data_IF_396401617735
#
_entry.id   IF_396401617735
#
_cell.length_a   1.000
_cell.length_b   1.000
_cell.length_c   1.000
_cell.angle_alpha   90.00
_cell.angle_beta   90.00
_cell.angle_gamma   90.00
#
_symmetry.space_group_name_H-M   'P 1'
#
loop_
_entity.id
_entity.type
_entity.pdbx_description
1 polymer ?
#
# COMPACT_ATOMS: atom_id res chain seq x y z
N UNK A 1 -34.90 34.19 -24.86
CA UNK A 1 -36.04 33.38 -25.28
C UNK A 1 -35.94 31.94 -24.99
N UNK A 2 -36.89 31.73 -24.16
CA UNK A 2 -37.55 30.71 -23.97
C UNK A 2 -37.05 29.34 -23.07
N UNK A 3 -37.31 29.47 -21.56
CA UNK A 3 -37.65 28.08 -21.49
C UNK A 3 -39.41 27.45 -21.19
N UNK A 4 -39.29 26.24 -21.53
CA UNK A 4 -40.60 25.59 -20.02
C UNK A 4 -39.82 24.01 -19.91
N UNK A 5 -40.43 23.44 -19.34
CA UNK A 5 -41.10 23.87 -18.09
C UNK A 5 -41.27 21.81 -17.57
N UNK A 6 -41.29 22.23 -15.90
CA UNK A 6 -41.74 21.38 -15.18
C UNK A 6 -43.02 20.12 -15.44
N UNK A 7 -42.63 18.92 -15.76
CA UNK A 7 -43.75 18.19 -14.42
C UNK A 7 -43.49 17.24 -13.61
N UNK A 8 -44.00 17.93 -12.38
CA UNK A 8 -44.09 16.93 -11.32
C UNK A 8 -45.24 16.04 -11.70
N UNK A 9 -45.83 14.69 -10.98
CA UNK A 9 -46.87 13.82 -10.83
C UNK A 9 -46.56 13.19 -9.39
N UNK A 10 -47.07 13.46 -8.60
CA UNK A 10 -47.58 13.08 -7.10
C UNK A 10 -48.72 11.56 -7.54
N UNK A 11 -48.15 10.59 -6.50
CA UNK A 11 -49.01 9.33 -5.87
C UNK A 11 -50.60 9.38 -5.77
N UNK A 12 -51.27 8.88 -5.55
CA UNK A 12 -51.48 8.27 -4.01
C UNK A 12 -52.33 6.94 -3.94
N UNK A 13 -51.65 6.75 -2.97
CA UNK A 13 -52.17 5.53 -1.34
C UNK A 13 -53.26 4.64 -2.07
N UNK A 14 -53.96 3.75 -1.79
CA UNK A 14 -54.98 2.64 -1.57
C UNK A 14 -54.57 2.06 -0.21
N UNK A 15 -55.48 2.51 0.94
CA UNK A 15 -55.47 1.41 2.36
C UNK A 15 -56.84 0.55 1.64
N UNK A 16 -56.38 -0.87 2.11
CA UNK A 16 -57.57 -1.86 2.37
C UNK A 16 -57.81 -2.45 3.99
N UNK A 17 -58.59 -1.46 4.59
CA UNK A 17 -58.75 -2.67 6.05
C UNK A 17 -59.45 -3.81 5.29
N UNK A 18 -59.19 -5.08 6.39
CA UNK A 18 -60.20 -6.11 6.43
C UNK A 18 -60.44 -6.75 7.41
N UNK A 19 -61.33 -6.69 8.60
CA UNK A 19 -61.56 -7.22 9.63
C UNK A 19 -62.44 -8.22 9.44
N UNK A 20 -62.11 -9.71 9.91
CA UNK A 20 -62.91 -10.70 10.03
C UNK A 20 -62.35 -11.42 11.53
N UNK A 21 -63.09 -11.30 12.38
CA UNK A 21 -64.09 -12.42 12.78
C UNK A 21 -63.61 -13.44 13.68
N UNK A 22 -63.32 -13.20 15.27
CA UNK A 22 -63.78 -14.11 16.04
C UNK A 22 -64.07 -15.51 15.84
N UNK A 23 -62.92 -16.22 16.55
CA UNK A 23 -63.20 -17.48 16.64
C UNK A 23 -62.90 -18.28 17.73
N UNK A 24 -63.33 -18.40 18.69
CA UNK A 24 -63.22 -19.08 20.32
C UNK A 24 -63.09 -20.19 20.29
N UNK A 25 -62.24 -21.13 20.30
CA UNK A 25 -62.23 -22.42 20.23
C UNK A 25 -61.76 -22.90 21.98
N UNK A 26 -61.98 -23.83 22.54
CA UNK A 26 -61.77 -24.31 24.16
C UNK A 26 -60.43 -24.63 24.24
N UNK A 27 -59.67 -23.56 25.31
CA UNK A 27 -58.58 -23.95 26.18
C UNK A 27 -59.18 -26.12 26.80
N UNK A 28 -57.56 -26.53 25.81
CA UNK A 28 -56.87 -28.09 26.45
C UNK A 28 -56.31 -28.08 27.37
N UNK A 29 -55.74 -29.01 28.43
CA UNK A 29 -54.63 -28.63 28.98
C UNK A 29 -53.20 -28.83 28.78
N UNK A 30 -52.17 -27.70 28.73
CA UNK A 30 -51.18 -27.83 29.18
C UNK A 30 -49.94 -29.27 28.30
N UNK A 31 -50.00 -28.91 26.97
CA UNK A 31 -48.39 -29.05 26.70
C UNK A 31 -47.08 -28.40 27.04
N UNK A 32 -47.23 -27.74 28.22
CA UNK A 32 -45.62 -27.19 28.31
C UNK A 32 -44.69 -28.08 29.24
N UNK A 33 -44.46 -29.09 28.56
CA UNK A 33 -43.17 -29.97 29.29
C UNK A 33 -42.39 -30.89 28.39
N UNK A 34 -42.15 -30.64 27.38
CA UNK A 34 -41.79 -31.25 26.26
C UNK A 34 -40.32 -30.77 25.32
N UNK A 35 -40.09 -29.46 25.60
CA UNK A 35 -38.52 -29.01 25.06
C UNK A 35 -37.61 -28.46 26.26
N UNK A 36 -37.91 -28.92 27.25
CA UNK A 36 -36.67 -28.04 28.58
C UNK A 36 -35.99 -29.22 28.79
N UNK A 37 -35.80 -30.31 27.78
CA UNK A 37 -34.92 -31.65 28.16
C UNK A 37 -33.66 -31.36 26.64
N UNK A 38 -33.70 -30.73 25.52
CA UNK A 38 -32.42 -30.76 25.08
C UNK A 38 -31.58 -30.20 25.80
N UNK A 39 -30.72 -31.43 26.21
CA UNK A 39 -29.06 -30.77 26.84
C UNK A 39 -28.61 -29.61 25.82
N UNK A 40 -27.96 -28.47 26.28
CA UNK A 40 -27.21 -27.58 25.08
C UNK A 40 -26.10 -28.37 25.33
N UNK A 41 -25.86 -29.00 24.39
CA UNK A 41 -24.66 -29.30 24.18
C UNK A 41 -23.28 -28.41 24.83
N UNK A 42 -22.52 -28.99 26.10
CA UNK A 42 -21.51 -27.92 26.51
C UNK A 42 -20.72 -27.53 25.21
N UNK A 43 -20.10 -26.12 25.42
CA UNK A 43 -19.35 -25.11 23.88
C UNK A 43 -17.96 -25.68 24.30
N UNK A 44 -17.47 -27.10 23.25
CA UNK A 44 -16.75 -27.55 23.08
C UNK A 44 -15.48 -26.66 23.14
N UNK A 45 -14.46 -27.02 24.26
CA UNK A 45 -13.71 -26.08 24.31
C UNK A 45 -12.90 -26.00 22.58
N UNK A 46 -13.73 -24.97 21.88
CA UNK A 46 -13.01 -24.43 20.71
C UNK A 46 -11.21 -23.97 21.16
N UNK A 47 -10.43 -24.69 20.94
CA UNK A 47 -9.34 -24.61 21.28
C UNK A 47 -8.65 -23.33 19.76
N UNK A 48 -8.89 -22.37 20.80
CA UNK A 48 -8.25 -21.43 19.78
C UNK A 48 -6.83 -21.59 19.06
N UNK A 49 -6.82 -22.61 18.27
CA UNK A 49 -5.99 -22.06 16.89
C UNK A 49 -5.57 -20.60 17.06
N UNK A 50 -4.68 -20.49 17.91
CA UNK A 50 -3.74 -19.53 17.40
C UNK A 50 -3.58 -19.47 16.15
N UNK A 51 -4.25 -18.06 15.26
CA UNK A 51 -4.09 -17.94 13.70
C UNK A 51 -2.38 -17.56 13.86
N UNK A 52 -1.55 -18.06 12.94
CA UNK A 52 -0.43 -17.48 12.93
C UNK A 52 0.07 -16.24 13.00
N UNK A 53 0.21 -15.79 14.23
CA UNK A 53 0.61 -14.37 14.42
C UNK A 53 1.31 -13.15 13.15
N UNK A 54 0.75 -12.75 13.04
CA UNK A 54 1.28 -11.96 11.23
C UNK A 54 2.42 -11.81 12.20
N UNK A 55 3.44 -11.92 11.66
CA UNK A 55 5.16 -11.61 11.67
C UNK A 55 4.65 -10.00 12.42
N UNK A 56 5.48 -9.97 13.81
CA UNK A 56 5.42 -9.20 14.19
C UNK A 56 6.09 -7.52 13.78
N UNK A 57 5.42 -6.24 13.74
CA UNK A 57 6.22 -5.38 12.37
C UNK A 57 7.74 -4.96 12.94
N UNK A 58 8.59 -4.57 12.57
CA UNK A 58 10.36 -4.27 13.36
C UNK A 58 9.87 -3.07 14.26
N UNK A 59 10.55 -3.42 15.20
CA UNK A 59 10.65 -2.19 16.22
C UNK A 59 11.55 -1.28 16.22
N UNK A 60 12.47 -1.85 15.53
CA UNK A 60 14.03 -1.24 15.85
C UNK A 60 14.58 -1.14 14.55
N UNK A 61 15.28 -0.39 14.15
CA UNK A 61 15.79 -0.12 12.58
C UNK A 61 16.84 -1.47 12.34
N UNK A 62 17.90 -1.41 13.27
CA UNK A 62 18.43 -3.32 13.12
C UNK A 62 17.56 -4.38 12.66
N UNK A 63 16.35 -4.41 13.31
CA UNK A 63 15.42 -5.06 13.13
C UNK A 63 14.54 -5.28 11.83
N UNK A 64 14.62 -4.05 11.29
CA UNK A 64 13.73 -3.62 9.99
C UNK A 64 14.70 -4.13 8.90
N UNK A 65 16.22 -3.65 8.88
CA UNK A 65 17.31 -3.83 7.87
C UNK A 65 16.91 -5.56 7.83
N UNK A 66 17.34 -6.68 9.01
CA UNK A 66 17.06 -7.72 8.83
C UNK A 66 16.02 -8.99 8.38
N UNK A 67 14.99 -7.98 8.59
CA UNK A 67 13.66 -8.66 8.12
C UNK A 67 13.44 -8.08 6.53
N UNK A 68 13.73 -6.88 5.84
CA UNK A 68 13.96 -6.44 4.70
C UNK A 68 15.31 -7.51 3.96
N UNK A 69 16.33 -7.66 4.13
CA UNK A 69 17.12 -8.17 3.67
C UNK A 69 16.53 -9.78 3.40
N UNK A 70 16.04 -10.68 4.30
CA UNK A 70 15.37 -11.61 4.05
C UNK A 70 13.88 -11.95 3.15
N UNK A 71 13.39 -10.28 3.13
CA UNK A 71 12.29 -10.48 2.08
C UNK A 71 12.62 -10.13 0.56
N UNK A 72 13.80 -9.18 0.36
CA UNK A 72 14.15 -8.88 -0.55
C UNK A 72 15.21 -10.17 -1.36
N UNK A 73 15.44 -11.40 -0.70
CA UNK A 73 16.28 -12.40 -0.89
C UNK A 73 14.99 -13.24 -1.61
N UNK A 74 14.07 -13.42 -0.82
CA UNK A 74 12.64 -14.00 -1.30
C UNK A 74 11.98 -13.36 -2.31
N UNK A 75 12.16 -11.68 -2.87
CA UNK A 75 11.67 -11.10 -3.77
C UNK A 75 12.82 -11.90 -4.94
N UNK A 76 14.15 -11.80 -5.10
CA UNK A 76 14.57 -11.59 -6.10
C UNK A 76 14.82 -13.43 -6.50
N UNK A 77 14.18 -14.38 -5.64
CA UNK A 77 14.20 -15.66 -6.15
C UNK A 77 12.62 -16.31 -6.03
N UNK A 78 11.59 -15.48 -6.28
CA UNK A 78 10.22 -15.47 -6.60
C UNK A 78 10.45 -16.10 -7.81
N UNK A 79 9.42 -17.17 -8.27
CA UNK A 79 9.09 -17.89 -9.40
C UNK A 79 8.54 -17.23 -10.65
N UNK A 80 7.37 -16.20 -10.32
CA UNK A 80 6.63 -15.79 -10.70
C UNK A 80 6.25 -13.90 -10.12
N UNK A 81 5.36 -13.61 -11.05
CA UNK A 81 4.68 -12.35 -10.20
C UNK A 81 3.94 -12.43 -9.08
N UNK A 82 3.31 -13.21 -9.10
CA UNK A 82 2.28 -13.54 -8.00
C UNK A 82 3.07 -14.04 -6.46
N UNK A 83 3.87 -14.75 -6.45
CA UNK A 83 4.67 -14.85 -5.52
C UNK A 83 5.47 -13.39 -5.30
N UNK A 84 6.20 -12.99 -6.29
CA UNK A 84 6.45 -11.56 -5.91
C UNK A 84 5.38 -10.77 -4.93
N UNK A 85 4.45 -10.31 -5.88
CA UNK A 85 3.67 -9.69 -5.41
C UNK A 85 3.34 -9.77 -3.90
N UNK A 86 3.21 -10.84 -3.48
CA UNK A 86 2.76 -11.50 -1.80
C UNK A 86 4.01 -10.86 -1.05
N UNK A 87 5.28 -11.02 -1.39
CA UNK A 87 6.40 -10.47 -0.80
C UNK A 87 6.47 -8.87 -0.95
N UNK A 88 5.92 -8.47 -1.53
CA UNK A 88 6.33 -6.86 -2.35
C UNK A 88 4.84 -6.36 -0.74
N UNK A 89 3.70 -6.95 -0.98
CA UNK A 89 3.27 -6.48 0.26
C UNK A 89 3.74 -6.58 1.37
N UNK A 90 4.40 -7.53 1.75
CA UNK A 90 5.06 -7.55 3.21
C UNK A 90 6.22 -6.46 3.33
N UNK A 91 6.77 -6.07 2.06
CA UNK A 91 7.97 -5.24 2.08
C UNK A 91 7.40 -4.10 2.26
N UNK A 92 6.36 -3.39 1.84
CA UNK A 92 5.71 -2.60 2.06
C UNK A 92 5.10 -2.28 3.24
N UNK A 93 4.63 -3.10 4.27
CA UNK A 93 4.03 -3.03 5.11
C UNK A 93 5.60 -2.67 6.23
N UNK A 94 6.54 -3.18 5.83
CA UNK A 94 7.56 -2.85 6.61
C UNK A 94 8.08 -1.21 6.23
N UNK A 95 8.07 -1.11 5.11
CA UNK A 95 8.76 0.31 5.37
C UNK A 95 7.63 1.45 5.75
N UNK A 96 5.71 0.78 5.70
CA UNK A 96 5.88 2.30 6.28
C UNK A 96 5.46 2.35 7.78
N UNK A 97 6.31 1.44 8.42
CA UNK A 97 6.80 1.90 9.70
C UNK A 97 7.77 2.13 10.19
N UNK A 98 8.33 3.70 10.54
CA UNK A 98 9.39 4.09 10.61
C UNK A 98 10.14 3.64 12.15
N UNK A 99 9.13 2.93 13.26
CA UNK A 99 9.67 2.67 14.40
C UNK A 99 9.14 3.94 15.50
N UNK A 100 8.74 5.26 14.95
CA UNK A 100 8.09 5.91 16.09
C UNK A 100 6.52 6.37 15.35
N UNK A 101 5.81 6.65 16.15
CA UNK A 101 4.62 6.82 15.72
C UNK A 101 4.20 8.28 15.52
N UNK A 102 4.89 9.35 15.80
CA UNK A 102 5.18 10.88 15.47
C UNK A 102 5.69 10.22 14.04
N UNK A 103 6.60 9.93 13.55
CA UNK A 103 7.01 9.93 12.01
C UNK A 103 6.04 8.96 11.30
N UNK A 104 5.57 8.25 11.87
CA UNK A 104 4.31 7.67 11.02
C UNK A 104 3.55 8.32 10.53
N UNK A 105 2.88 9.31 11.96
CA UNK A 105 1.75 10.18 11.72
C UNK A 105 2.06 11.42 10.38
N UNK A 106 3.34 11.50 10.52
CA UNK A 106 3.39 12.72 9.92
C UNK A 106 3.98 12.02 8.67
N UNK A 107 4.41 11.35 8.11
CA UNK A 107 4.51 10.35 7.13
C UNK A 107 3.14 9.82 6.28
N UNK A 108 2.17 9.56 7.10
CA UNK A 108 0.82 9.39 6.79
C UNK A 108 0.05 10.72 6.24
N UNK A 109 0.34 11.70 6.91
CA UNK A 109 -0.06 12.95 6.45
C UNK A 109 0.76 13.50 5.29
N UNK A 110 1.85 13.29 4.97
CA UNK A 110 2.14 13.98 3.91
C UNK A 110 1.81 12.66 2.57
N UNK A 111 1.73 11.58 2.61
CA UNK A 111 1.01 10.57 1.53
C UNK A 111 -0.08 11.17 1.10
N UNK A 112 -0.71 11.66 2.09
CA UNK A 112 -2.40 12.04 2.37
C UNK A 112 -2.07 13.44 1.01
N UNK A 113 -1.13 13.88 1.62
CA UNK A 113 -0.94 15.68 0.71
C UNK A 113 -0.59 15.47 -0.69
N UNK A 114 0.49 14.21 -0.67
CA UNK A 114 0.78 13.61 -2.28
C UNK A 114 -0.17 13.22 -2.88
N UNK A 115 -1.19 12.59 -2.58
CA UNK A 115 -2.38 12.23 -3.14
C UNK A 115 -3.32 12.80 -4.09
N UNK A 116 -3.14 14.32 -2.63
CA UNK A 116 -4.22 15.69 -3.05
C UNK A 116 -3.00 16.31 -4.12
N UNK A 117 -1.99 16.26 -4.35
CA UNK A 117 -1.07 16.47 -5.50
C UNK A 117 -0.78 18.30 -4.88
N UNK A 118 -1.06 18.25 -3.45
CA UNK A 118 -0.59 19.20 -2.37
C UNK A 118 1.14 19.26 -2.03
N UNK A 119 1.76 19.20 -3.25
CA UNK A 119 3.48 19.01 -3.19
C UNK A 119 4.05 20.00 -2.08
N UNK A 120 3.62 21.26 -1.71
CA UNK A 120 4.32 22.00 -0.95
C UNK A 120 3.82 21.88 0.45
N UNK A 121 2.45 21.32 0.78
CA UNK A 121 2.16 20.29 2.20
C UNK A 121 3.07 19.59 2.23
N UNK A 122 3.05 18.51 1.57
CA UNK A 122 3.80 17.34 1.15
C UNK A 122 4.80 17.69 2.44
N UNK A 123 6.10 18.31 1.46
CA UNK A 123 7.17 18.76 1.69
C UNK A 123 7.48 19.11 3.03
N UNK A 124 6.42 19.67 3.29
CA UNK A 124 6.60 20.77 5.15
C UNK A 124 6.54 19.43 5.97
N UNK A 125 5.61 18.61 5.65
CA UNK A 125 5.75 16.65 6.95
C UNK A 125 6.78 16.55 6.81
N UNK A 126 7.18 16.13 5.11
CA UNK A 126 8.32 14.88 4.70
C UNK A 126 9.93 15.42 5.22
N UNK A 127 10.00 16.73 5.41
CA UNK A 127 10.88 17.60 6.10
C UNK A 127 11.09 17.11 7.29
N UNK A 128 10.14 17.47 8.31
CA UNK A 128 9.83 17.10 9.68
C UNK A 128 10.21 15.52 9.56
N UNK A 129 9.38 14.67 8.64
CA UNK A 129 10.17 12.97 8.54
C UNK A 129 11.76 12.25 8.85
N UNK A 130 12.42 13.85 7.83
CA UNK A 130 14.10 13.22 7.44
C UNK A 130 14.49 13.73 8.34
N UNK A 131 14.02 14.95 9.35
CA UNK A 131 14.77 15.84 10.54
C UNK A 131 14.67 14.70 11.76
N UNK A 132 13.50 14.27 12.14
CA UNK A 132 12.92 13.20 12.82
C UNK A 132 13.50 11.82 13.24
N UNK A 133 13.95 11.17 11.61
CA UNK A 133 13.89 9.93 11.47
C UNK A 133 14.74 10.52 10.08
N UNK A 134 16.26 10.27 10.49
CA UNK A 134 17.16 10.40 9.42
C UNK A 134 17.53 9.04 8.64
N UNK A 135 17.42 7.54 9.40
CA UNK A 135 17.54 6.96 9.00
C UNK A 135 16.54 5.95 8.10
N UNK A 136 15.30 6.59 8.23
CA UNK A 136 14.04 6.21 7.52
C UNK A 136 14.00 6.60 5.85
N UNK A 137 14.38 5.41 5.61
CA UNK A 137 14.74 5.22 3.74
C UNK A 137 13.44 6.14 2.94
N UNK A 138 12.56 5.81 3.21
CA UNK A 138 10.50 5.81 2.70
C UNK A 138 10.75 7.46 2.90
N UNK A 139 11.15 8.25 3.90
CA UNK A 139 11.35 9.37 4.13
C UNK A 139 11.95 10.45 2.82
N UNK A 140 12.82 10.27 2.29
CA UNK A 140 14.15 10.69 1.93
C UNK A 140 13.32 10.40 0.43
N UNK A 141 13.26 8.94 -0.06
CA UNK A 141 12.27 8.37 -1.01
C UNK A 141 11.45 9.12 -1.21
N UNK A 142 10.13 9.27 -0.87
CA UNK A 142 8.61 10.37 -0.49
C UNK A 142 9.21 11.63 -0.80
N UNK A 143 10.46 12.08 -0.48
CA UNK A 143 10.65 13.59 -0.50
C UNK A 143 11.02 14.01 -1.51
N UNK A 144 12.33 12.87 -2.18
CA UNK A 144 12.58 13.11 -3.61
C UNK A 144 11.85 13.07 -4.76
N UNK A 145 10.39 11.86 -4.45
CA UNK A 145 9.67 11.74 -5.52
C UNK A 145 8.80 13.53 -5.62
N UNK A 146 8.29 14.03 -4.19
CA UNK A 146 7.61 15.52 -4.16
C UNK A 146 8.54 16.50 -4.80
N UNK A 147 10.28 16.72 -4.69
CA UNK A 147 11.09 17.17 -5.48
C UNK A 147 11.17 17.68 -6.92
N UNK A 148 11.07 15.94 -7.55
CA UNK A 148 11.04 15.63 -8.77
C UNK A 148 9.44 15.81 -9.12
N UNK A 149 8.34 16.15 -8.93
CA UNK A 149 7.08 16.90 -9.07
C UNK A 149 7.26 18.09 -9.26
N UNK A 150 7.85 18.72 -8.42
CA UNK A 150 7.86 20.05 -8.61
C UNK A 150 9.30 20.23 -9.28
N UNK A 151 9.57 20.07 -10.20
CA UNK A 151 10.80 19.75 -11.20
C UNK A 151 11.94 20.14 -10.39
N UNK A 152 12.15 20.10 -8.89
CA UNK A 152 13.53 20.42 -8.34
C UNK A 152 14.61 19.06 -8.27
N UNK A 153 15.25 18.87 -9.64
CA UNK A 153 15.63 17.28 -10.32
C UNK A 153 16.92 17.57 -9.33
N UNK A 154 18.00 18.34 -9.01
CA UNK A 154 18.79 18.79 -7.95
C UNK A 154 18.73 17.72 -6.54
N UNK A 155 17.31 18.30 -6.00
CA UNK A 155 17.21 18.01 -4.78
C UNK A 155 16.79 16.58 -4.56
N UNK A 156 15.79 15.75 -5.51
CA UNK A 156 15.22 14.53 -6.25
C UNK A 156 16.13 13.72 -5.82
N UNK A 157 17.54 13.83 -6.25
CA UNK A 157 18.87 13.19 -6.80
C UNK A 157 19.62 12.82 -5.35
N UNK A 158 19.88 14.19 -4.69
CA UNK A 158 20.13 14.32 -3.56
C UNK A 158 19.52 13.41 -2.58
N UNK A 159 18.60 13.09 -2.83
CA UNK A 159 17.37 12.61 -1.52
C UNK A 159 17.21 10.99 -1.91
N UNK A 160 17.10 10.48 -3.32
CA UNK A 160 17.55 9.56 -3.71
C UNK A 160 18.59 8.89 -3.39
N UNK A 161 19.84 10.04 -3.61
CA UNK A 161 21.55 9.15 -3.27
C UNK A 161 21.42 8.89 -1.86
N UNK A 162 20.82 10.08 -1.04
CA UNK A 162 20.78 9.14 0.37
C UNK A 162 19.53 8.16 1.08
N UNK A 163 18.73 8.06 -0.03
CA UNK A 163 17.76 6.80 0.48
C UNK A 163 18.35 5.38 -0.12
N UNK A 164 19.56 5.27 -1.07
CA UNK A 164 19.87 4.11 -1.69
C UNK A 164 20.91 3.54 -0.64
N UNK A 165 21.74 4.98 0.14
CA UNK A 165 22.72 4.67 0.90
C UNK A 165 22.21 4.51 2.05
N UNK A 166 20.72 3.98 2.90
CA UNK A 166 20.06 3.68 3.55
C UNK A 166 19.71 2.38 3.20
N UNK A 167 19.31 2.33 2.35
CA UNK A 167 18.77 0.65 1.73
C UNK A 167 18.99 0.54 -0.09
N UNK A 168 20.12 -0.22 -0.37
CA UNK A 168 20.29 -0.41 -1.19
C UNK A 168 19.59 -1.59 -2.45
N UNK A 169 18.69 -1.96 -1.70
CA UNK A 169 17.64 -2.64 -2.50
C UNK A 169 16.26 -2.51 -2.73
N UNK A 170 16.00 -1.01 -2.19
CA UNK A 170 14.93 -0.47 -2.22
C UNK A 170 14.39 -0.45 -4.07
N UNK A 171 13.65 -1.12 -4.27
CA UNK A 171 13.29 -1.23 -5.67
C UNK A 171 12.40 -0.27 -6.01
N UNK A 172 11.92 0.57 -5.05
CA UNK A 172 10.96 1.52 -5.70
C UNK A 172 12.05 3.00 -5.44
N UNK A 173 12.67 3.02 -4.41
CA UNK A 173 14.15 4.11 -4.77
C UNK A 173 14.86 4.02 -6.17
N UNK A 174 15.39 2.88 -6.27
CA UNK A 174 15.99 2.36 -7.82
C UNK A 174 14.99 2.63 -8.53
N UNK A 175 13.95 2.38 -8.86
CA UNK A 175 13.26 2.39 -9.91
C UNK A 175 13.24 4.17 -10.12
N UNK A 176 12.36 5.01 -9.35
CA UNK A 176 12.55 6.47 -9.02
C UNK A 176 13.53 6.98 -9.70
N UNK A 177 14.82 6.50 -9.00
CA UNK A 177 16.27 7.49 -9.67
C UNK A 177 16.46 6.40 -10.96
N UNK A 178 16.02 5.71 -11.59
CA UNK A 178 16.30 5.61 -12.77
C UNK A 178 15.26 6.33 -14.10
N UNK A 179 14.29 6.72 -13.42
CA UNK A 179 13.84 7.82 -14.30
C UNK A 179 14.02 9.30 -13.97
N UNK A 180 14.53 9.68 -12.64
CA UNK A 180 15.06 11.18 -12.43
C UNK A 180 16.45 10.90 -13.80
N UNK A 181 17.07 9.64 -13.69
CA UNK A 181 18.29 9.81 -14.43
C UNK A 181 18.24 9.37 -16.32
N UNK A 182 17.04 9.10 -16.27
CA UNK A 182 16.51 8.94 -17.92
C UNK A 182 16.17 10.58 -18.38
N UNK A 183 15.24 11.09 -17.45
CA UNK A 183 14.77 12.86 -17.52
C UNK A 183 15.84 13.22 -18.05
N UNK A 184 16.93 13.32 -17.32
CA UNK A 184 18.26 13.87 -17.03
C UNK A 184 18.88 13.92 -18.23
N UNK A 185 18.77 13.07 -19.04
CA UNK A 185 19.72 12.53 -19.93
C UNK A 185 20.88 11.36 -19.53
N UNK A 186 21.40 10.85 -18.15
CA UNK A 186 21.97 10.46 -17.94
C UNK A 186 21.40 9.11 -18.07
N UNK A 187 21.64 8.28 -19.51
CA UNK A 187 21.49 7.16 -19.93
C UNK A 187 22.23 5.91 -19.30
N UNK A 188 23.34 6.06 -19.11
CA UNK A 188 24.77 5.13 -18.30
C UNK A 188 24.00 5.04 -16.99
N UNK A 189 23.88 6.14 -16.54
CA UNK A 189 23.18 5.77 -15.27
C UNK A 189 21.91 4.91 -14.74
N UNK A 190 21.38 5.68 -15.66
CA UNK A 190 19.63 4.78 -15.35
C UNK A 190 19.63 3.54 -16.00
N UNK A 191 20.69 2.54 -16.71
CA UNK A 191 20.59 1.85 -16.88
C UNK A 191 21.46 0.70 -15.95
N UNK A 192 22.69 1.09 -15.43
CA UNK A 192 23.08 0.43 -14.38
C UNK A 192 21.75 0.16 -13.07
N UNK A 193 20.99 1.58 -12.72
CA UNK A 193 20.18 1.56 -11.93
C UNK A 193 19.37 0.15 -11.86
N UNK A 194 18.37 0.37 -13.68
CA UNK A 194 17.67 -0.74 -14.20
C UNK A 194 18.12 -2.26 -13.73
N UNK A 195 19.73 -2.33 -14.14
CA UNK A 195 19.94 -3.78 -13.84
C UNK A 195 20.39 -4.28 -12.44
N UNK A 196 20.54 -3.23 -11.32
CA UNK A 196 20.00 -3.09 -9.92
C UNK A 196 18.77 -3.60 -9.56
N UNK A 197 17.71 -2.77 -10.49
CA UNK A 197 16.93 -3.05 -9.90
C UNK A 197 16.17 -4.16 -10.77
N UNK A 198 16.55 -4.83 -11.56
CA UNK A 198 16.31 -6.28 -12.02
C UNK A 198 17.03 -7.77 -11.22
N UNK A 199 17.99 -6.93 -10.79
CA UNK A 199 18.33 -8.05 -9.89
C UNK A 199 18.08 -8.34 -8.79
N UNK A 200 17.46 -7.27 -7.82
CA UNK A 200 16.21 -6.93 -7.00
C UNK A 200 14.78 -7.57 -6.46
N UNK A 201 14.59 -7.33 -8.17
CA UNK A 201 13.00 -7.52 -8.97
C UNK A 201 12.94 -7.71 -9.72
N UNK A 202 13.33 -9.07 -10.11
CA UNK A 202 13.10 -9.57 -11.59
C UNK A 202 11.95 -9.35 -12.24
N UNK A 203 11.03 -9.71 -11.57
CA UNK A 203 9.45 -9.32 -11.60
C UNK A 203 8.82 -8.01 -12.05
N UNK A 204 9.57 -6.84 -11.83
CA UNK A 204 9.01 -5.35 -12.00
C UNK A 204 8.63 -5.10 -13.15
N UNK A 205 7.69 -4.63 -12.92
CA UNK A 205 6.79 -4.16 -14.55
C UNK A 205 7.74 -2.99 -15.37
N UNK A 206 7.70 -3.38 -16.38
CA UNK A 206 8.56 -2.89 -17.31
C UNK A 206 9.96 -2.60 -17.18
N UNK A 207 10.69 -3.42 -16.34
CA UNK A 207 12.28 -3.08 -16.11
C UNK A 207 13.40 -3.95 -17.06
N UNK A 208 12.66 -4.93 -17.43
CA UNK A 208 13.44 -5.31 -18.90
C UNK A 208 13.61 -4.84 -20.04
N UNK A 209 12.51 -4.54 -20.17
CA UNK A 209 12.25 -4.02 -21.90
C UNK A 209 13.47 -2.61 -21.54
N UNK A 210 13.21 -1.94 -20.60
CA UNK A 210 13.40 -0.68 -20.33
C UNK A 210 15.06 -0.50 -20.51
N UNK A 211 15.70 -1.51 -19.71
CA UNK A 211 16.92 -2.13 -19.86
C UNK A 211 17.45 -2.63 -21.21
N UNK A 212 16.60 -3.21 -22.63
CA UNK A 212 17.17 -3.17 -23.55
C UNK A 212 17.03 -2.33 -24.57
N UNK A 213 16.04 -1.29 -24.36
CA UNK A 213 16.08 -0.13 -24.89
C UNK A 213 17.25 0.37 -24.87
N UNK A 214 17.71 0.82 -23.39
CA UNK A 214 18.54 1.84 -23.33
C UNK A 214 19.68 1.39 -23.34
N UNK A 215 20.17 -0.22 -23.19
CA UNK A 215 21.34 -0.79 -23.75
C UNK A 215 21.87 -0.79 -25.31
N UNK A 216 20.72 -0.52 -25.84
CA UNK A 216 20.73 -0.23 -27.53
C UNK A 216 20.89 0.78 -27.93
N UNK A 217 20.77 1.99 -26.78
CA UNK A 217 20.90 3.15 -27.37
C UNK A 217 22.49 4.00 -26.63
N UNK A 218 22.97 3.30 -25.24
CA UNK A 218 23.99 3.44 -24.84
C UNK A 218 25.37 2.48 -25.30
N UNK A 219 24.78 0.77 -25.23
CA UNK A 219 25.76 0.07 -25.98
C UNK A 219 26.25 -0.33 -27.63
N UNK A 220 25.23 0.49 -28.76
CA UNK A 220 24.99 0.17 -29.70
C UNK A 220 25.55 1.96 -30.32
N UNK A 221 26.00 2.69 -29.71
CA UNK A 221 26.60 3.90 -30.13
C UNK A 221 28.21 3.73 -30.07
N UNK A 222 28.41 2.86 -29.49
CA UNK A 222 29.98 2.51 -29.32
C UNK A 222 30.68 1.42 -30.67
N UNK A 223 30.41 1.57 -31.65
CA UNK A 223 30.67 1.58 -33.16
C UNK A 223 31.03 2.83 -33.75
#
# INVERSE_FOLDING_TARGET
>A
MLVPNVRRLAAPSLILLGLAAFGLAPCGPSRVAAWAQEAVPEPEKAEKQKAPLAPSLPRTPAERDTVLTDLYEQLASSEDGTSAKAVEQHIERVWQHSGSATVDLLFGRAMQAVAEKNFSRALRFLDHVVEQAPDYTEGWSRRAFVHFQLNDVGLALGDLRRAIALDPSNYKTLDGLAQVLRDVGEKRGALAVLRRLHEVHPHWPGTERAIEELAREVEGQGI
#
